data_IF_457391651660
#
_entry.id   IF_457391651660
#
_cell.length_a   1.000
_cell.length_b   1.000
_cell.length_c   1.000
_cell.angle_alpha   90.00
_cell.angle_beta   90.00
_cell.angle_gamma   90.00
#
_symmetry.space_group_name_H-M   'P 1'
#
loop_
_entity.id
_entity.type
_entity.pdbx_description
1 polymer ?
#
# COMPACT_ATOMS: atom_id res chain seq x y z
N UNK A 1 -5.36 -12.08 -11.88
CA UNK A 1 -6.44 -12.28 -10.54
C UNK A 1 -6.06 -10.53 -9.95
N UNK A 2 -6.44 -9.49 -9.68
CA UNK A 2 -6.26 -8.31 -9.33
C UNK A 2 -6.08 -8.39 -7.88
N UNK A 3 -4.90 -8.14 -7.26
CA UNK A 3 -4.29 -8.41 -5.72
C UNK A 3 -4.45 -6.70 -5.09
N UNK A 4 -5.05 -6.96 -3.90
CA UNK A 4 -4.43 -4.95 -3.32
C UNK A 4 -3.63 -5.22 -1.82
N UNK A 5 -2.67 -4.51 -1.77
CA UNK A 5 -2.12 -4.50 -0.72
C UNK A 5 -1.90 -3.17 -0.16
N UNK A 6 -2.31 -2.91 1.05
CA UNK A 6 -2.59 -1.82 1.76
C UNK A 6 -1.37 -1.67 3.02
N UNK A 7 -0.65 -0.83 2.77
CA UNK A 7 0.51 0.21 3.81
C UNK A 7 -0.43 1.08 4.45
N UNK A 8 0.34 1.02 5.76
CA UNK A 8 0.16 2.70 6.36
C UNK A 8 0.98 3.13 6.82
N UNK A 9 1.27 4.32 7.00
CA UNK A 9 2.54 5.48 7.77
C UNK A 9 1.89 6.27 8.16
N UNK A 10 2.70 6.87 8.89
CA UNK A 10 2.42 7.81 9.71
C UNK A 10 2.15 8.94 8.69
N UNK A 11 1.19 9.71 8.61
CA UNK A 11 0.75 11.13 7.50
C UNK A 11 2.35 11.34 7.43
N UNK A 12 2.46 11.44 6.06
CA UNK A 12 3.98 12.52 5.45
C UNK A 12 3.22 13.55 4.82
N UNK A 13 4.16 14.23 4.02
CA UNK A 13 4.09 15.12 2.89
C UNK A 13 4.66 14.85 2.03
N UNK A 14 4.29 14.42 0.68
CA UNK A 14 4.09 13.70 -0.29
C UNK A 14 5.35 14.53 -1.14
N UNK A 15 6.18 13.93 -2.10
CA UNK A 15 7.08 15.03 -2.75
C UNK A 15 6.70 14.78 -4.16
N UNK A 16 6.91 15.79 -4.46
CA UNK A 16 6.27 16.24 -6.03
C UNK A 16 7.22 14.98 -7.04
N UNK A 17 7.97 14.42 -6.82
CA UNK A 17 9.04 13.18 -7.27
C UNK A 17 9.72 12.41 -6.77
N UNK A 18 9.53 11.40 -6.62
CA UNK A 18 10.73 9.89 -5.99
C UNK A 18 9.71 9.27 -5.28
N UNK A 19 8.13 9.26 -5.17
CA UNK A 19 7.20 8.66 -4.45
C UNK A 19 7.56 7.10 -3.82
N UNK A 20 8.32 6.82 -5.01
CA UNK A 20 8.92 5.42 -4.88
C UNK A 20 9.60 4.60 -3.94
N UNK A 21 10.46 6.00 -3.79
CA UNK A 21 12.17 6.38 -3.17
C UNK A 21 11.70 6.72 -2.36
N UNK A 22 10.51 7.48 -1.79
CA UNK A 22 9.86 7.56 0.18
C UNK A 22 9.46 6.36 -0.17
N UNK A 23 8.37 5.47 -0.37
CA UNK A 23 7.74 4.39 -0.02
C UNK A 23 8.57 2.84 0.14
N UNK A 24 9.68 2.80 -0.28
CA UNK A 24 11.06 2.24 -0.61
C UNK A 24 11.99 2.25 1.13
N UNK A 25 11.63 3.68 1.48
CA UNK A 25 12.28 4.07 2.70
C UNK A 25 11.72 3.77 3.56
N UNK A 26 10.54 3.98 3.66
CA UNK A 26 9.48 3.58 4.44
C UNK A 26 9.62 2.37 5.27
N UNK A 27 9.06 1.12 4.07
CA UNK A 27 9.47 -0.25 3.87
C UNK A 27 10.97 -0.58 4.94
N UNK A 28 12.10 -0.17 3.65
CA UNK A 28 13.40 0.06 5.20
C UNK A 28 13.06 0.20 6.11
N UNK A 29 12.75 1.35 6.69
CA UNK A 29 12.74 2.10 8.24
C UNK A 29 11.80 1.05 8.83
N UNK A 30 11.24 0.51 8.64
CA UNK A 30 10.05 -0.09 9.52
C UNK A 30 9.09 0.57 9.83
N UNK A 31 8.66 1.56 9.06
CA UNK A 31 7.95 3.21 9.36
C UNK A 31 6.87 2.72 8.47
N UNK A 32 6.15 1.62 8.48
CA UNK A 32 4.67 0.87 7.74
C UNK A 32 4.39 0.27 8.60
N UNK A 33 2.90 -0.30 8.17
CA UNK A 33 2.22 -1.45 9.34
C UNK A 33 1.95 -1.94 7.48
N UNK A 34 1.30 -2.87 7.76
CA UNK A 34 0.32 -3.82 6.47
C UNK A 34 -1.13 -3.65 7.18
N UNK A 35 -2.26 -3.33 6.64
CA UNK A 35 -3.55 -2.91 6.78
C UNK A 35 -4.33 -4.37 6.30
N UNK A 36 -3.67 -4.21 4.99
CA UNK A 36 -4.42 -5.44 4.06
C UNK A 36 -3.42 -6.07 3.29
N UNK A 37 -4.10 -7.77 2.72
CA UNK A 37 -3.12 -7.67 2.01
C UNK A 37 -4.08 -9.06 1.13
N UNK A 38 -4.62 -8.87 0.35
CA UNK A 38 -5.48 -10.07 -0.23
C UNK A 38 -6.25 -9.68 -1.76
N UNK A 39 -7.37 -10.43 -1.96
CA UNK A 39 -7.95 -9.75 -3.66
C UNK A 39 -8.39 -8.61 -3.26
N UNK A 40 -8.81 -7.96 -4.88
CA UNK A 40 -9.11 -6.70 -4.28
C UNK A 40 -10.72 -7.10 -4.27
N UNK A 41 -11.80 -5.93 -3.38
CA UNK A 41 -13.00 -6.28 -3.13
C UNK A 41 -13.96 -5.50 -3.21
N UNK A 42 -14.74 -5.42 -4.62
CA UNK A 42 -15.34 -4.44 -5.62
C UNK A 42 -16.37 -4.00 -4.45
N UNK A 43 -16.73 -3.67 -2.98
CA UNK A 43 -17.22 -2.65 -1.80
C UNK A 43 -16.37 -2.77 -1.20
N UNK A 44 -16.31 -1.55 -0.48
CA UNK A 44 -15.19 -1.24 0.44
C UNK A 44 -16.21 0.23 1.17
N UNK A 45 -17.38 0.00 1.15
CA UNK A 45 -18.27 0.74 2.15
C UNK A 45 -19.62 -0.29 2.97
N UNK A 46 -19.05 0.48 4.46
CA UNK A 46 -19.85 0.61 5.18
C UNK A 46 -18.87 0.36 6.98
N UNK A 47 -19.65 1.10 7.34
CA UNK A 47 -19.00 1.24 8.95
C UNK A 47 -17.65 2.89 8.27
N UNK A 48 -17.87 3.88 8.46
CA UNK A 48 -16.68 4.64 9.08
C UNK A 48 -17.12 5.23 10.53
N UNK A 49 -16.25 4.58 11.21
CA UNK A 49 -16.81 5.51 12.88
C UNK A 49 -15.60 6.58 12.73
N UNK A 50 -15.91 7.20 14.23
CA UNK A 50 -14.80 8.04 14.67
C UNK A 50 -13.04 8.11 15.03
N UNK A 51 -13.18 6.77 15.32
CA UNK A 51 -11.99 6.10 15.35
C UNK A 51 -11.22 5.86 14.04
N UNK A 52 -11.80 5.30 12.95
CA UNK A 52 -11.37 5.16 11.41
C UNK A 52 -11.39 6.87 11.14
N UNK A 53 -12.21 7.77 11.34
CA UNK A 53 -11.74 8.76 11.06
C UNK A 53 -10.49 9.44 11.13
N UNK A 54 -10.20 9.05 12.47
CA UNK A 54 -9.25 9.73 13.25
C UNK A 54 -7.69 9.37 12.09
N UNK A 55 -8.20 7.79 12.32
CA UNK A 55 -7.33 7.00 11.71
C UNK A 55 -6.77 7.43 10.62
N UNK A 56 -7.38 7.99 9.29
CA UNK A 56 -7.53 8.42 8.05
C UNK A 56 -7.18 9.39 8.06
N UNK A 57 -7.15 10.61 9.18
CA UNK A 57 -6.72 12.16 8.89
C UNK A 57 -5.15 12.21 9.55
N UNK A 58 -4.43 11.12 10.24
CA UNK A 58 -3.29 10.47 10.28
C UNK A 58 -2.66 9.50 9.82
N UNK A 59 -3.25 9.20 9.18
CA UNK A 59 -2.44 8.11 8.61
C UNK A 59 -1.97 8.64 7.01
N UNK A 60 -0.92 7.97 6.78
CA UNK A 60 -0.74 8.01 5.12
C UNK A 60 -1.20 6.68 4.58
N UNK A 61 -1.76 6.76 3.23
CA UNK A 61 -2.19 4.79 2.94
C UNK A 61 -1.54 4.94 1.58
N UNK A 62 -0.91 3.95 1.27
CA UNK A 62 -0.34 3.09 0.05
C UNK A 62 -0.53 2.14 -0.24
N UNK A 63 -1.33 2.44 -1.56
CA UNK A 63 -1.86 1.33 -1.89
C UNK A 63 -1.04 0.31 -3.30
N UNK A 64 -1.35 -0.73 -2.98
CA UNK A 64 -0.84 -1.53 -4.40
C UNK A 64 -1.76 -2.37 -4.96
N UNK A 65 -1.99 -1.80 -6.35
CA UNK A 65 -3.11 -2.62 -7.24
C UNK A 65 -2.23 -3.55 -7.98
N UNK A 66 -1.86 -4.91 -8.51
CA UNK A 66 -1.12 -5.79 -9.22
C UNK A 66 -2.21 -6.40 -9.36
N UNK A 67 -1.41 -7.42 -10.74
CA UNK A 67 -2.02 -8.52 -11.81
C UNK A 67 -1.38 -10.19 -10.99
N UNK A 68 -1.79 -11.10 -10.38
CA UNK A 68 -0.68 -12.07 -10.75
C UNK A 68 -1.87 -12.85 -10.48
N UNK A 69 -1.13 -14.62 -10.51
CA UNK A 69 -1.98 -15.80 -10.03
C UNK A 69 -2.71 -16.08 -8.63
N UNK A 70 -3.30 -16.65 -8.69
CA UNK A 70 -3.94 -17.40 -7.48
C UNK A 70 -2.71 -17.16 -6.09
N UNK A 71 -2.95 -16.26 -5.14
CA UNK A 71 -2.02 -16.03 -3.95
C UNK A 71 -2.88 -16.69 -2.87
N UNK A 72 -2.34 -17.23 -2.08
CA UNK A 72 -2.92 -18.20 -0.67
C UNK A 72 -2.00 -17.60 0.43
N UNK A 73 -2.90 -15.99 0.78
CA UNK A 73 -2.51 -15.48 1.15
C UNK A 73 -1.76 -15.59 2.85
N UNK A 74 -2.77 -16.86 3.46
CA UNK A 74 -2.68 -17.24 4.99
C UNK A 74 -0.88 -17.83 4.97
N UNK A 75 -0.11 -18.25 3.99
CA UNK A 75 1.26 -18.21 4.01
C UNK A 75 1.95 -17.41 3.82
N UNK A 76 2.01 -16.08 4.00
CA UNK A 76 3.04 -15.49 3.82
C UNK A 76 2.67 -14.57 5.33
N UNK A 77 4.04 -14.11 5.54
CA UNK A 77 4.47 -13.53 7.01
C UNK A 77 4.61 -12.49 6.64
N UNK A 78 4.60 -11.66 7.42
CA UNK A 78 4.97 -9.43 7.20
C UNK A 78 5.92 -9.40 6.47
N UNK A 79 7.09 -10.52 6.89
CA UNK A 79 8.39 -10.08 6.09
C UNK A 79 8.50 -10.37 4.90
N UNK A 80 7.89 -11.29 4.37
CA UNK A 80 7.05 -11.84 3.02
C UNK A 80 6.51 -10.87 2.38
N UNK A 81 5.06 -10.40 2.90
CA UNK A 81 4.92 -9.09 2.07
C UNK A 81 5.40 -7.92 2.04
N UNK A 82 6.08 -7.57 2.86
CA UNK A 82 7.39 -6.32 2.82
C UNK A 82 7.67 -6.35 1.55
N UNK A 83 8.56 -7.33 1.59
CA UNK A 83 9.82 -7.65 0.28
C UNK A 83 8.92 -8.04 -0.80
N UNK A 84 7.87 -8.85 -1.18
CA UNK A 84 6.90 -8.58 -2.16
C UNK A 84 6.43 -7.05 -2.40
N UNK A 85 6.07 -6.02 -1.74
CA UNK A 85 6.51 -4.75 -2.10
C UNK A 85 7.53 -4.22 -2.30
N UNK A 86 8.46 -4.50 -1.43
CA UNK A 86 9.68 -3.98 -2.60
C UNK A 86 10.25 -4.24 -3.72
N UNK A 87 9.46 -5.50 -4.11
CA UNK A 87 9.80 -6.44 -5.20
C UNK A 87 8.91 -5.53 -6.49
N UNK A 88 7.61 -5.51 -5.89
CA UNK A 88 6.66 -4.52 -7.20
C UNK A 88 7.41 -3.21 -7.62
N UNK A 89 7.48 -2.63 -6.27
CA UNK A 89 8.56 -1.13 -6.43
C UNK A 89 9.88 -0.88 -7.37
N UNK A 90 10.52 -2.20 -7.29
CA UNK A 90 11.79 -2.18 -8.48
C UNK A 90 11.59 -2.95 -9.33
N UNK A 91 10.80 -4.03 -10.05
CA UNK A 91 10.61 -4.60 -10.89
C UNK A 91 9.43 -3.84 -12.10
N UNK A 92 8.88 -2.93 -12.01
CA UNK A 92 7.35 -2.82 -12.60
C UNK A 92 8.21 -1.37 -13.41
N UNK A 93 8.22 -1.51 -14.25
CA UNK A 93 9.14 -0.25 -15.12
C UNK A 93 8.08 0.70 -16.03
N UNK A 94 6.39 0.02 -15.70
CA UNK A 94 5.20 0.53 -16.26
C UNK A 94 4.81 0.82 -15.05
N UNK A 95 4.88 1.04 -14.20
CA UNK A 95 3.93 1.24 -12.84
C UNK A 95 3.63 2.84 -12.66
N UNK A 96 1.96 2.81 -12.39
CA UNK A 96 1.44 4.27 -12.62
C UNK A 96 1.33 4.68 -11.43
N UNK A 97 2.01 5.76 -11.18
CA UNK A 97 1.49 6.56 -9.28
C UNK A 97 0.56 7.33 -9.86
N UNK A 98 -0.19 7.46 -8.91
CA UNK A 98 -1.16 8.41 -8.62
C UNK A 98 -1.16 8.91 -6.98
N UNK A 99 -1.35 10.03 -6.69
CA UNK A 99 -1.22 10.28 -5.32
C UNK A 99 -2.88 11.58 -5.49
N UNK A 100 -3.37 11.58 -4.00
CA UNK A 100 -4.07 11.95 -3.26
C UNK A 100 -3.41 12.59 -2.03
N UNK A 101 -3.10 13.73 -2.04
CA UNK A 101 -3.15 14.66 -0.91
C UNK A 101 -1.56 13.95 0.12
N UNK A 102 -1.83 13.05 1.08
CA UNK A 102 -1.24 12.05 1.40
C UNK A 102 -1.08 10.88 1.18
N UNK A 103 -1.90 10.41 0.70
CA UNK A 103 -1.89 8.63 -0.50
C UNK A 103 -1.39 8.58 -1.58
N UNK A 104 -1.03 6.94 -1.16
CA UNK A 104 0.07 7.09 -2.40
C UNK A 104 -1.00 5.50 -3.59
N UNK A 105 -1.56 5.66 -4.75
CA UNK A 105 -1.94 4.39 -5.36
C UNK A 105 -0.91 4.01 -6.26
N UNK A 106 -0.29 2.55 -6.16
CA UNK A 106 0.65 2.15 -7.18
C UNK A 106 -0.22 1.01 -8.02
N UNK A 107 -0.34 1.47 -9.51
CA UNK A 107 -0.96 0.49 -10.86
C UNK A 107 0.05 -0.22 -11.30
N UNK A 108 0.61 -1.72 -10.80
CA UNK A 108 1.16 -2.33 -11.29
C UNK A 108 0.92 -3.58 -12.76
#
# INVERSE_FOLDING_TARGET
>A
MVHTLILSAKKFILPKAGQCKLVLSLIRNNEIEIDYFGMEIDNSADYQDEEMELKIKTTSFINFFFEDNEIEYSKYSKEEILKLAENLLSKSPDMIVSEDNKDIDLYI
#
